data_IF_165065024289
#
_entry.id   IF_165065024289
#
_cell.length_a   1.000
_cell.length_b   1.000
_cell.length_c   1.000
_cell.angle_alpha   90.00
_cell.angle_beta   90.00
_cell.angle_gamma   90.00
#
_symmetry.space_group_name_H-M   'P 1'
#
loop_
_entity.id
_entity.type
_entity.pdbx_description
1 polymer ?
#
# COMPACT_ATOMS: atom_id res chain seq x y z
N UNK A 1 22.93 32.27 -10.75
CA UNK A 1 22.35 31.40 -12.02
C UNK A 1 23.42 30.73 -12.16
N UNK A 2 22.53 28.74 -11.81
CA UNK A 2 23.30 27.76 -11.63
C UNK A 2 23.97 26.39 -12.33
N UNK A 3 22.95 25.96 -13.37
CA UNK A 3 23.07 25.67 -14.58
C UNK A 3 21.70 25.84 -15.71
N UNK A 4 20.52 24.84 -15.62
CA UNK A 4 19.68 25.18 -16.89
C UNK A 4 19.33 26.39 -17.25
N UNK A 5 18.71 27.49 -16.35
CA UNK A 5 18.43 28.84 -16.51
C UNK A 5 18.83 29.24 -17.60
N UNK A 6 20.55 29.42 -17.21
CA UNK A 6 21.77 30.06 -17.70
C UNK A 6 21.74 29.33 -19.21
N UNK A 7 22.11 28.13 -19.06
CA UNK A 7 22.46 27.70 -20.18
C UNK A 7 21.24 27.72 -21.62
N UNK A 8 19.87 27.64 -21.36
CA UNK A 8 19.02 28.09 -22.33
C UNK A 8 16.76 27.86 -21.16
N UNK A 9 16.97 28.95 -20.78
CA UNK A 9 15.51 28.68 -19.91
C UNK A 9 14.29 28.28 -20.86
N UNK A 10 14.39 28.52 -21.80
CA UNK A 10 13.46 28.45 -22.46
C UNK A 10 12.59 27.10 -23.23
N UNK A 11 14.42 26.52 -23.75
CA UNK A 11 14.49 25.32 -23.53
C UNK A 11 14.02 23.77 -22.80
N UNK A 12 14.33 24.31 -21.38
CA UNK A 12 14.36 23.36 -20.28
C UNK A 12 13.05 23.48 -19.66
N UNK A 13 12.67 24.47 -19.83
CA UNK A 13 11.43 24.52 -18.25
C UNK A 13 10.36 25.19 -19.07
N UNK A 14 9.13 24.44 -18.55
CA UNK A 14 7.41 24.75 -18.95
C UNK A 14 7.35 26.55 -18.61
N UNK A 15 7.12 26.70 -19.40
CA UNK A 15 6.65 28.40 -19.16
C UNK A 15 5.07 28.76 -19.28
N UNK A 16 4.09 29.13 -18.44
CA UNK A 16 3.28 30.01 -18.46
C UNK A 16 2.51 30.20 -19.73
N UNK A 17 1.41 29.53 -20.15
CA UNK A 17 1.17 30.32 -21.70
C UNK A 17 0.46 31.38 -22.03
N UNK A 18 0.07 32.03 -20.55
CA UNK A 18 -0.54 33.80 -20.41
C UNK A 18 0.87 34.19 -19.90
N UNK A 19 1.72 34.08 -19.71
CA UNK A 19 2.30 34.51 -19.16
C UNK A 19 3.86 33.91 -19.26
N UNK A 20 4.85 33.79 -20.56
CA UNK A 20 6.35 33.42 -20.91
C UNK A 20 7.22 33.60 -20.03
N UNK A 21 7.10 34.49 -19.41
CA UNK A 21 8.12 34.98 -17.92
C UNK A 21 8.26 34.28 -16.86
N UNK A 22 6.97 33.57 -16.54
CA UNK A 22 6.57 32.59 -15.07
C UNK A 22 6.72 31.64 -15.52
N UNK A 23 7.07 30.45 -14.86
CA UNK A 23 7.18 29.45 -15.23
C UNK A 23 5.79 28.34 -15.11
N UNK A 24 5.47 27.51 -15.45
CA UNK A 24 4.26 26.51 -15.31
C UNK A 24 4.87 25.66 -14.08
N UNK A 25 4.53 25.87 -13.05
CA UNK A 25 4.89 25.01 -11.54
C UNK A 25 3.87 23.83 -11.05
N UNK A 26 3.97 23.16 -12.11
CA UNK A 26 3.13 22.01 -11.77
C UNK A 26 4.13 20.96 -10.22
N UNK A 27 5.11 21.32 -9.41
CA UNK A 27 5.42 20.50 -8.79
C UNK A 27 5.70 21.08 -7.25
N UNK A 28 5.48 22.24 -7.61
CA UNK A 28 5.13 23.04 -6.07
C UNK A 28 6.67 23.65 -5.74
N UNK A 29 7.51 23.20 -6.69
CA UNK A 29 8.96 23.58 -5.97
C UNK A 29 9.84 24.92 -6.82
N UNK A 30 8.96 25.88 -7.68
CA UNK A 30 8.85 26.88 -8.58
C UNK A 30 9.15 26.92 -9.86
N UNK A 31 9.13 25.76 -10.39
CA UNK A 31 9.43 25.17 -12.00
C UNK A 31 8.98 23.71 -12.30
N UNK A 32 8.55 23.65 -13.47
CA UNK A 32 8.59 22.18 -13.87
C UNK A 32 9.80 22.26 -15.56
N UNK A 33 10.36 20.78 -15.63
CA UNK A 33 11.23 20.87 -16.74
C UNK A 33 10.23 20.36 -17.42
N UNK A 34 10.43 21.06 -18.92
CA UNK A 34 9.79 20.92 -20.08
C UNK A 34 9.84 19.32 -20.88
N UNK A 35 9.64 18.12 -20.40
CA UNK A 35 9.37 17.19 -21.24
C UNK A 35 8.72 16.95 -22.69
N UNK A 36 8.56 18.02 -23.26
CA UNK A 36 8.00 17.75 -24.36
C UNK A 36 9.07 17.80 -25.23
N UNK A 37 10.40 18.79 -24.55
CA UNK A 37 11.51 19.38 -25.32
C UNK A 37 12.46 17.88 -26.24
N UNK A 38 12.92 17.75 -26.76
CA UNK A 38 13.69 16.53 -27.21
C UNK A 38 15.13 16.51 -26.18
N UNK A 39 15.80 17.95 -26.31
CA UNK A 39 16.98 18.06 -25.60
C UNK A 39 16.74 17.81 -23.93
N UNK A 40 15.16 17.85 -23.30
CA UNK A 40 14.98 17.45 -22.09
C UNK A 40 14.49 16.26 -22.07
N UNK A 41 14.48 15.11 -23.19
CA UNK A 41 13.78 14.06 -23.34
C UNK A 41 15.08 13.15 -22.94
N UNK A 42 16.22 13.81 -24.04
CA UNK A 42 17.58 13.20 -24.11
C UNK A 42 18.38 13.13 -22.92
N UNK A 43 17.98 14.22 -22.80
CA UNK A 43 19.03 14.55 -21.01
C UNK A 43 18.21 13.64 -20.41
N UNK A 44 17.15 13.57 -19.66
CA UNK A 44 16.72 12.41 -18.87
C UNK A 44 17.25 10.88 -19.55
N UNK A 45 16.32 10.61 -20.50
CA UNK A 45 17.44 9.37 -20.92
C UNK A 45 18.25 8.63 -20.79
N UNK A 46 19.96 9.61 -21.09
CA UNK A 46 20.80 9.36 -21.15
C UNK A 46 21.12 9.40 -19.69
N UNK A 47 20.25 10.19 -18.60
CA UNK A 47 20.89 10.08 -16.90
C UNK A 47 19.90 8.87 -16.64
N UNK A 48 19.03 8.46 -16.76
CA UNK A 48 18.60 6.52 -16.36
C UNK A 48 19.46 6.13 -17.06
N UNK A 49 19.73 5.68 -18.05
CA UNK A 49 20.70 5.01 -19.02
C UNK A 49 22.10 4.78 -18.03
N UNK A 50 22.70 6.12 -17.91
CA UNK A 50 23.88 6.59 -17.26
C UNK A 50 23.61 5.13 -15.70
N UNK A 51 22.72 5.45 -14.86
CA UNK A 51 22.52 5.12 -13.64
C UNK A 51 21.97 3.52 -13.77
N UNK A 52 21.63 2.85 -15.20
CA UNK A 52 21.54 1.64 -15.12
C UNK A 52 22.76 0.86 -15.86
N UNK A 53 23.30 1.37 -16.65
CA UNK A 53 24.46 0.91 -17.31
C UNK A 53 25.94 1.05 -16.49
N UNK A 54 25.85 2.32 -15.81
CA UNK A 54 27.69 2.88 -15.24
C UNK A 54 27.21 2.28 -14.04
N UNK A 55 25.99 2.83 -12.72
CA UNK A 55 26.29 2.33 -11.51
C UNK A 55 25.39 1.21 -11.35
N UNK A 56 24.93 0.50 -11.89
CA UNK A 56 24.43 -0.50 -11.95
C UNK A 56 22.95 -0.70 -11.22
N UNK A 57 22.26 0.41 -11.59
CA UNK A 57 20.83 0.65 -11.22
C UNK A 57 19.74 -0.27 -11.40
N UNK A 58 18.85 -1.03 -11.19
CA UNK A 58 17.68 -1.74 -11.78
C UNK A 58 16.70 -1.34 -11.79
N UNK A 59 16.10 -0.30 -11.57
CA UNK A 59 15.14 0.54 -11.79
C UNK A 59 14.71 1.88 -11.03
N UNK A 60 14.08 2.47 -10.97
CA UNK A 60 13.47 3.75 -10.77
C UNK A 60 11.88 3.97 -9.82
N UNK A 61 11.72 4.82 -9.08
CA UNK A 61 10.81 5.58 -8.49
C UNK A 61 11.09 7.11 -8.80
N UNK A 62 9.80 7.37 -9.91
CA UNK A 62 10.09 9.16 -10.46
C UNK A 62 8.78 9.83 -9.27
N UNK A 63 9.47 10.78 -8.71
CA UNK A 63 8.80 11.52 -8.02
C UNK A 63 7.96 12.55 -8.56
N UNK A 64 6.95 12.86 -8.79
CA UNK A 64 5.87 13.49 -8.95
C UNK A 64 5.33 13.31 -10.66
N UNK A 65 5.55 11.41 -11.00
CA UNK A 65 5.63 11.32 -12.45
C UNK A 65 4.61 11.56 -13.05
N UNK A 66 3.48 12.30 -13.18
CA UNK A 66 2.65 12.60 -14.14
C UNK A 66 3.04 14.22 -14.73
N UNK A 67 4.03 14.89 -14.09
CA UNK A 67 4.95 15.88 -14.43
C UNK A 67 5.96 15.46 -15.80
N UNK A 68 6.20 14.21 -15.95
CA UNK A 68 6.84 13.53 -17.11
C UNK A 68 6.00 13.19 -18.18
N UNK A 69 4.63 13.58 -17.96
CA UNK A 69 3.94 13.39 -19.21
C UNK A 69 3.25 14.38 -19.42
N UNK A 70 3.17 15.55 -18.90
CA UNK A 70 2.26 16.61 -19.40
C UNK A 70 2.48 17.49 -20.54
N UNK A 71 1.53 17.71 -21.02
CA UNK A 71 1.40 18.62 -22.33
C UNK A 71 0.64 19.76 -21.93
N UNK A 72 -0.02 20.90 -22.85
CA UNK A 72 -0.57 21.82 -22.80
C UNK A 72 -1.99 21.79 -22.33
N UNK A 73 -2.39 20.38 -22.87
CA UNK A 73 -3.73 19.76 -22.56
C UNK A 73 -3.80 19.10 -20.96
N UNK A 74 -2.98 18.19 -20.36
CA UNK A 74 -3.15 17.42 -19.37
C UNK A 74 -1.85 16.51 -19.52
N UNK A 75 -1.89 15.39 -18.81
CA UNK A 75 -0.93 14.42 -18.60
C UNK A 75 -1.46 13.95 -19.86
N UNK A 76 -0.48 12.57 -20.25
CA UNK A 76 -0.69 11.80 -21.71
C UNK A 76 -0.26 10.60 -21.57
N UNK A 77 -0.58 9.70 -21.15
CA UNK A 77 0.09 8.26 -21.47
C UNK A 77 1.03 8.04 -22.33
N UNK A 78 0.57 8.30 -23.53
CA UNK A 78 1.47 8.13 -24.87
C UNK A 78 2.45 9.62 -24.77
N UNK A 79 2.44 10.40 -24.26
CA UNK A 79 3.88 11.48 -24.23
C UNK A 79 5.12 11.28 -24.46
N UNK A 80 5.94 11.95 -25.22
CA UNK A 80 6.87 11.41 -26.26
C UNK A 80 8.11 10.83 -25.22
N UNK A 81 7.92 11.52 -23.91
CA UNK A 81 8.96 10.74 -22.86
C UNK A 81 8.82 9.55 -22.51
N UNK A 82 7.37 9.05 -22.24
CA UNK A 82 6.74 7.84 -21.64
C UNK A 82 6.93 7.26 -22.83
N UNK A 83 6.54 7.29 -24.15
CA UNK A 83 7.24 6.09 -25.44
C UNK A 83 8.41 5.87 -25.33
N UNK A 84 9.22 6.80 -24.98
CA UNK A 84 10.63 6.76 -25.27
C UNK A 84 11.29 5.85 -24.22
N UNK A 85 10.73 6.05 -23.02
CA UNK A 85 11.38 5.25 -21.62
C UNK A 85 10.63 3.78 -22.08
N UNK A 86 9.52 3.79 -22.42
CA UNK A 86 9.35 2.42 -22.15
C UNK A 86 9.93 1.26 -23.32
N UNK A 87 10.00 2.24 -24.48
CA UNK A 87 10.76 1.16 -25.28
C UNK A 87 11.67 1.57 -25.82
N UNK A 88 12.99 2.09 -24.77
CA UNK A 88 13.81 2.28 -24.91
C UNK A 88 15.05 0.66 -24.60
N UNK A 89 15.59 0.02 -25.40
CA UNK A 89 15.96 -1.79 -25.08
C UNK A 89 16.92 -1.39 -23.63
N UNK A 90 17.38 -0.89 -22.95
CA UNK A 90 17.56 -0.80 -22.21
C UNK A 90 16.70 -0.62 -21.26
N UNK A 91 16.03 0.10 -20.66
CA UNK A 91 15.38 0.80 -19.83
C UNK A 91 14.22 0.53 -19.82
N UNK A 92 13.37 0.06 -20.58
CA UNK A 92 11.73 -0.27 -21.06
C UNK A 92 12.40 -1.86 -19.91
N UNK A 93 12.97 -3.15 -20.01
CA UNK A 93 12.98 -3.85 -18.88
C UNK A 93 13.44 -3.86 -17.88
N UNK A 94 13.69 -2.43 -17.35
CA UNK A 94 14.35 -2.12 -15.57
C UNK A 94 12.57 -1.81 -15.08
N UNK A 95 12.72 -1.89 -13.94
CA UNK A 95 11.68 -1.91 -12.82
C UNK A 95 10.97 0.35 -12.83
N UNK A 96 9.96 0.59 -13.44
CA UNK A 96 9.70 1.78 -13.25
C UNK A 96 8.34 2.27 -12.36
N UNK A 97 8.38 2.72 -11.47
CA UNK A 97 7.55 3.08 -10.52
C UNK A 97 7.06 4.51 -10.54
N UNK A 98 6.40 4.48 -10.23
CA UNK A 98 5.19 5.93 -10.48
C UNK A 98 4.81 6.29 -9.18
N UNK A 99 4.99 7.77 -8.82
CA UNK A 99 4.24 8.35 -8.23
C UNK A 99 2.84 8.83 -8.93
N UNK A 100 1.96 8.66 -8.99
CA UNK A 100 0.73 8.72 -10.40
C UNK A 100 -0.09 9.68 -9.83
N UNK A 101 0.92 10.96 -9.49
CA UNK A 101 0.13 12.23 -9.50
C UNK A 101 1.04 13.54 -8.92
N UNK A 102 0.89 14.63 -8.98
CA UNK A 102 1.44 16.02 -8.70
C UNK A 102 0.91 17.26 -8.41
N UNK A 103 0.92 18.39 -8.48
CA UNK A 103 0.23 19.61 -7.75
C UNK A 103 -0.73 20.17 -8.88
N UNK A 104 -0.45 19.82 -10.01
CA UNK A 104 -1.19 20.94 -11.24
C UNK A 104 -2.74 19.98 -11.42
N UNK A 105 -3.37 21.32 -12.05
CA UNK A 105 -5.00 20.83 -12.19
C UNK A 105 -4.51 18.94 -13.16
N UNK A 106 -5.55 18.95 -13.05
CA UNK A 106 -5.49 17.22 -13.52
C UNK A 106 -4.54 15.72 -12.57
N UNK A 107 -3.91 16.38 -11.69
CA UNK A 107 -2.40 15.67 -11.50
C UNK A 107 -2.72 14.39 -11.07
N UNK A 108 -3.64 14.43 -10.29
CA UNK A 108 -4.08 12.49 -10.25
C UNK A 108 -4.22 11.56 -11.26
N UNK A 109 -3.79 11.31 -11.15
CA UNK A 109 -3.37 9.92 -12.58
C UNK A 109 -3.36 8.53 -12.11
N UNK A 110 -3.53 8.00 -11.03
CA UNK A 110 -3.35 6.44 -10.67
C UNK A 110 -4.43 5.71 -11.51
N UNK A 111 -3.73 4.48 -11.95
CA UNK A 111 -4.05 3.45 -13.04
C UNK A 111 -3.65 4.27 -14.71
N UNK A 112 -3.13 5.48 -14.68
CA UNK A 112 -3.42 5.99 -15.97
C UNK A 112 -1.97 6.10 -17.04
N UNK A 113 -0.87 5.05 -15.95
CA UNK A 113 0.48 5.29 -16.58
C UNK A 113 0.49 3.81 -17.74
N UNK A 114 1.57 4.16 -18.85
CA UNK A 114 1.59 3.27 -19.34
C UNK A 114 1.75 1.38 -18.53
N UNK A 115 1.46 0.35 -19.12
CA UNK A 115 2.03 -0.85 -18.80
C UNK A 115 3.00 -1.65 -18.25
N UNK A 116 4.39 -1.40 -18.66
CA UNK A 116 5.49 -1.50 -18.18
C UNK A 116 5.60 -0.60 -17.00
N UNK A 117 4.90 0.16 -16.12
CA UNK A 117 5.10 1.19 -14.90
C UNK A 117 4.10 0.63 -14.10
N UNK A 118 4.54 0.46 -12.34
CA UNK A 118 3.90 0.40 -11.56
C UNK A 118 3.87 1.48 -11.09
N UNK A 119 2.56 1.38 -10.14
CA UNK A 119 2.11 2.80 -9.67
C UNK A 119 1.87 2.75 -7.72
N UNK A 120 2.75 3.86 -7.35
CA UNK A 120 1.98 4.30 -5.99
C UNK A 120 0.39 4.04 -5.90
N UNK A 121 -0.09 3.14 -4.91
CA UNK A 121 -1.42 3.48 -4.46
C UNK A 121 -1.99 4.13 -3.43
N UNK A 122 -2.26 5.05 -3.36
CA UNK A 122 -2.76 5.90 -2.19
C UNK A 122 -3.64 5.52 -2.22
N UNK A 123 -4.83 4.93 -2.66
CA UNK A 123 -6.27 4.67 -2.21
C UNK A 123 -6.42 3.03 -1.72
N UNK A 124 -5.27 2.30 -1.39
CA UNK A 124 -4.89 1.61 -0.62
C UNK A 124 -4.04 2.07 0.58
N UNK A 125 -3.45 2.90 0.35
CA UNK A 125 -2.85 3.89 1.33
C UNK A 125 -3.78 4.49 2.48
N UNK A 126 -4.55 5.18 2.00
CA UNK A 126 -5.41 5.82 2.65
C UNK A 126 -6.50 5.15 3.41
N UNK A 127 -7.09 3.99 2.86
CA UNK A 127 -8.39 3.33 3.01
C UNK A 127 -8.31 2.25 4.17
N UNK A 128 -6.66 1.72 4.21
CA UNK A 128 -6.43 0.90 5.16
C UNK A 128 -6.12 1.51 6.07
N UNK A 129 -5.62 2.69 6.22
CA UNK A 129 -5.32 3.55 7.55
C UNK A 129 -6.60 3.60 8.16
N UNK A 130 -7.76 4.39 7.15
CA UNK A 130 -9.03 4.72 7.93
C UNK A 130 -10.06 3.53 8.35
N UNK A 131 -9.87 2.25 7.56
CA UNK A 131 -10.60 0.74 7.84
C UNK A 131 -10.25 0.65 9.35
N UNK A 132 -8.20 0.24 9.68
CA UNK A 132 -8.32 0.21 11.04
C UNK A 132 -7.60 1.46 12.14
N UNK A 133 -7.40 2.45 11.56
CA UNK A 133 -7.63 3.58 12.72
C UNK A 133 -8.84 4.77 12.74
N UNK A 134 -8.97 4.94 11.54
CA UNK A 134 -10.53 6.10 11.90
C UNK A 134 -11.45 5.56 12.25
N UNK A 135 -12.29 4.04 11.74
CA UNK A 135 -13.26 3.31 11.59
C UNK A 135 -13.20 2.63 12.82
N UNK A 136 -12.24 1.76 13.10
CA UNK A 136 -11.90 1.29 14.20
C UNK A 136 -11.81 1.48 15.91
N UNK A 137 -11.94 3.38 15.42
CA UNK A 137 -11.84 4.01 17.04
C UNK A 137 -13.43 4.49 17.05
N UNK A 138 -14.16 4.01 15.87
CA UNK A 138 -15.67 4.69 15.85
C UNK A 138 -15.64 6.32 15.82
N UNK A 139 -14.66 7.34 14.84
CA UNK A 139 -14.12 8.34 14.85
C UNK A 139 -15.03 8.65 13.38
N UNK A 140 -16.03 7.90 12.49
CA UNK A 140 -16.68 8.27 11.45
C UNK A 140 -18.32 7.83 11.93
N UNK A 141 -19.16 9.19 11.64
CA UNK A 141 -20.34 8.54 11.87
C UNK A 141 -20.91 7.43 10.20
N UNK A 142 -22.38 6.93 11.07
CA UNK A 142 -22.76 6.03 10.13
C UNK A 142 -23.34 6.10 8.09
N UNK A 143 -22.58 7.51 7.68
CA UNK A 143 -22.41 7.70 6.83
C UNK A 143 -21.39 7.64 5.68
N UNK A 144 -20.09 7.18 6.23
CA UNK A 144 -18.70 6.88 6.23
C UNK A 144 -18.37 5.78 6.64
N UNK A 145 -18.44 4.86 6.93
CA UNK A 145 -18.06 3.69 7.17
C UNK A 145 -17.40 2.80 6.18
N UNK A 146 -16.03 2.35 6.08
CA UNK A 146 -15.38 1.53 5.38
C UNK A 146 -16.48 0.35 5.58
N UNK A 147 -16.38 0.12 4.07
CA UNK A 147 -17.86 -0.99 3.71
C UNK A 147 -17.11 -2.03 3.18
N UNK A 148 -16.96 -3.15 3.44
CA UNK A 148 -16.69 -4.27 3.28
C UNK A 148 -15.55 -5.05 2.06
N UNK A 149 -17.06 -4.50 1.04
CA UNK A 149 -16.23 -3.89 -0.73
C UNK A 149 -14.80 -3.03 -1.15
N UNK A 150 -14.87 -2.03 -0.61
CA UNK A 150 -14.01 -1.31 -0.69
C UNK A 150 -12.41 -1.82 -0.20
N UNK A 151 -12.34 -2.59 1.14
CA UNK A 151 -11.60 -3.35 1.91
C UNK A 151 -11.15 -4.04 1.03
N UNK A 152 -11.98 -5.42 0.07
CA UNK A 152 -11.56 -6.35 -0.41
C UNK A 152 -11.44 -5.74 -1.84
N UNK A 153 -11.59 -5.16 -2.52
CA UNK A 153 -10.82 -4.62 -3.64
C UNK A 153 -9.51 -4.32 -3.60
N UNK A 154 -9.41 -3.55 -2.14
CA UNK A 154 -7.68 -2.98 -1.88
C UNK A 154 -7.19 -4.79 -1.43
N UNK A 155 -7.09 -5.59 -0.93
CA UNK A 155 -6.76 -6.57 -0.73
C UNK A 155 -6.68 -7.97 -1.71
N UNK A 156 -7.41 -7.22 -2.82
CA UNK A 156 -7.56 -8.01 -4.33
C UNK A 156 -7.01 -7.57 -5.31
N UNK A 157 -6.17 -6.60 -4.57
CA UNK A 157 -5.00 -6.15 -5.93
C UNK A 157 -5.98 -4.48 -6.43
N UNK A 158 -6.81 -4.24 -6.15
CA UNK A 158 -7.43 -2.65 -6.49
C UNK A 158 -7.49 -2.60 -8.16
N UNK A 159 -8.16 -3.67 -8.62
CA UNK A 159 -8.68 -3.86 -10.12
C UNK A 159 -9.42 -3.07 -10.99
N UNK A 160 -10.45 -2.10 -9.90
CA UNK A 160 -10.75 -0.99 -10.07
C UNK A 160 -9.72 0.38 -10.72
N UNK A 161 -8.57 0.40 -9.96
CA UNK A 161 -7.62 1.28 -10.37
C UNK A 161 -6.83 0.74 -11.72
N UNK A 162 -6.25 -0.54 -12.00
CA UNK A 162 -5.11 -1.14 -12.83
C UNK A 162 -5.90 -2.19 -13.37
N UNK A 163 -7.18 -2.80 -13.48
CA UNK A 163 -7.80 -3.49 -14.42
C UNK A 163 -8.30 -2.73 -15.52
N UNK A 164 -8.54 -1.16 -15.53
CA UNK A 164 -9.42 -0.99 -16.75
C UNK A 164 -8.49 -0.54 -17.90
N UNK A 165 -7.16 -0.96 -18.40
CA UNK A 165 -6.81 -0.03 -19.83
C UNK A 165 -6.92 -0.97 -20.54
N UNK A 166 -6.23 -0.18 -21.59
CA UNK A 166 -6.82 -0.87 -23.50
C UNK A 166 -5.35 -1.67 -23.62
N UNK A 167 -6.00 -3.38 -23.95
CA UNK A 167 -7.09 -3.80 -23.96
C UNK A 167 -7.29 -3.94 -22.23
N UNK A 168 -8.82 -4.56 -21.70
CA UNK A 168 -9.38 -4.57 -20.65
C UNK A 168 -8.33 -5.63 -19.98
N UNK A 169 -7.80 -5.43 -18.64
CA UNK A 169 -6.99 -6.70 -17.72
C UNK A 169 -5.63 -6.59 -18.02
N UNK A 170 -4.80 -5.83 -18.78
CA UNK A 170 -3.42 -6.13 -19.81
C UNK A 170 -2.50 -5.79 -18.37
N UNK A 171 -3.01 -4.83 -17.53
CA UNK A 171 -2.28 -4.46 -16.28
C UNK A 171 -3.03 -5.21 -15.14
N UNK A 172 -2.03 -6.92 -14.09
CA UNK A 172 -2.36 -6.93 -13.42
C UNK A 172 -2.44 -6.40 -12.26
N UNK A 173 -2.74 -7.26 -10.58
CA UNK A 173 -2.13 -7.06 -9.59
C UNK A 173 -1.23 -5.93 -9.14
N UNK A 174 0.96 -6.57 -9.94
CA UNK A 174 1.26 -6.37 -9.50
C UNK A 174 1.80 -5.01 -10.02
N UNK A 175 0.93 -4.10 -10.97
CA UNK A 175 0.58 -3.12 -11.50
C UNK A 175 0.72 -2.10 -10.26
N UNK A 176 -0.11 -2.40 -8.55
CA UNK A 176 -0.38 -1.52 -7.68
C UNK A 176 0.87 -1.83 -6.64
N UNK A 177 1.93 -0.82 -6.33
CA UNK A 177 2.51 -0.49 -5.53
C UNK A 177 1.76 0.13 -4.13
N UNK A 178 1.25 -1.59 -3.53
CA UNK A 178 0.79 -1.10 -1.64
C UNK A 178 1.82 -0.63 -0.75
N UNK A 179 1.01 0.52 -0.30
CA UNK A 179 1.89 1.05 0.93
C UNK A 179 1.12 1.43 2.06
N UNK A 180 1.39 1.37 3.20
CA UNK A 180 0.67 2.27 4.34
C UNK A 180 1.44 3.76 4.97
N UNK A 181 2.84 3.56 4.53
CA UNK A 181 3.65 4.54 5.24
C UNK A 181 4.82 5.11 3.99
N UNK A 182 5.25 6.17 3.69
CA UNK A 182 6.16 6.50 3.24
C UNK A 182 7.06 7.62 4.05
N UNK A 183 7.85 8.03 3.03
CA UNK A 183 8.87 8.99 3.27
C UNK A 183 8.07 10.05 3.78
N UNK A 184 7.02 10.25 2.94
CA UNK A 184 5.62 11.51 3.04
C UNK A 184 4.77 11.05 4.49
N UNK A 185 4.50 11.85 5.34
CA UNK A 185 3.72 11.85 6.26
C UNK A 185 4.38 11.13 7.55
N UNK A 186 3.52 10.19 8.11
CA UNK A 186 3.72 9.62 9.30
C UNK A 186 4.53 8.34 9.08
N UNK A 187 5.22 7.83 9.87
CA UNK A 187 5.78 6.52 10.33
C UNK A 187 4.83 5.76 10.53
N UNK A 188 4.88 4.43 10.47
CA UNK A 188 3.72 3.33 11.22
C UNK A 188 3.27 3.61 12.49
N UNK A 189 4.40 3.68 12.91
CA UNK A 189 4.24 3.96 14.42
C UNK A 189 3.51 5.01 15.24
N UNK A 190 3.91 6.49 14.55
CA UNK A 190 3.83 7.65 14.55
C UNK A 190 1.75 7.88 14.07
N UNK A 191 1.49 6.81 13.06
CA UNK A 191 0.26 7.02 12.73
C UNK A 191 -0.54 6.00 13.80
N UNK A 192 -0.07 5.64 14.69
CA UNK A 192 -1.10 4.88 16.17
C UNK A 192 -0.41 5.84 17.17
N UNK A 193 0.11 6.61 17.04
CA UNK A 193 0.55 7.56 18.35
C UNK A 193 0.08 9.05 18.39
N UNK A 194 -0.54 9.36 17.08
CA UNK A 194 -0.63 10.99 16.96
C UNK A 194 -1.64 11.24 16.01
N UNK A 195 -2.68 12.02 16.65
CA UNK A 195 -3.80 12.79 15.98
C UNK A 195 -3.18 13.72 14.92
N UNK A 196 -2.47 14.82 15.56
CA UNK A 196 -1.97 15.59 15.14
C UNK A 196 -0.55 15.52 14.39
N UNK A 197 -0.21 16.61 13.37
CA UNK A 197 1.24 16.55 13.30
C UNK A 197 1.99 17.72 14.05
N UNK A 198 2.99 17.20 14.29
CA UNK A 198 4.42 18.08 15.11
C UNK A 198 5.52 18.34 14.51
N UNK A 199 5.47 19.31 13.10
CA UNK A 199 5.86 19.64 12.54
C UNK A 199 7.33 20.95 12.65
N UNK A 200 7.07 21.49 14.23
CA UNK A 200 7.46 22.76 14.73
C UNK A 200 8.91 22.61 14.30
N UNK A 201 9.53 21.88 14.56
CA UNK A 201 11.25 21.42 14.29
C UNK A 201 11.24 21.95 12.83
N UNK A 202 10.69 21.81 11.56
CA UNK A 202 10.67 22.88 10.51
C UNK A 202 10.81 24.11 10.04
N UNK A 203 10.52 24.98 11.28
CA UNK A 203 10.35 26.56 11.16
C UNK A 203 9.15 26.60 10.71
N UNK A 204 8.06 26.61 9.91
CA UNK A 204 6.88 26.94 9.28
C UNK A 204 6.32 26.91 10.44
N UNK A 205 6.03 26.72 11.73
CA UNK A 205 4.94 27.20 12.93
C UNK A 205 3.97 26.03 12.04
N UNK A 206 4.43 24.83 11.74
CA UNK A 206 3.44 23.52 11.89
C UNK A 206 2.14 23.91 10.55
N UNK A 207 2.90 24.84 9.51
CA UNK A 207 2.10 24.83 8.48
C UNK A 207 2.16 23.78 7.16
N UNK A 208 3.15 23.32 7.43
CA UNK A 208 3.86 22.55 6.27
C UNK A 208 3.43 20.66 6.53
N UNK A 209 3.24 19.97 5.40
CA UNK A 209 3.27 18.66 5.59
C UNK A 209 1.77 18.28 5.38
N UNK A 210 1.22 17.17 5.38
CA UNK A 210 -0.74 16.78 4.94
C UNK A 210 -1.24 16.84 6.77
N UNK A 211 -2.93 17.80 6.53
CA UNK A 211 -3.51 17.69 7.43
C UNK A 211 -5.04 15.99 7.75
N UNK A 212 -4.45 15.78 6.29
CA UNK A 212 -5.04 14.65 6.67
C UNK A 212 -4.49 13.34 6.64
N UNK A 213 -3.82 12.90 7.90
CA UNK A 213 -3.41 12.07 8.35
C UNK A 213 -4.00 10.14 8.58
N UNK A 214 -4.85 10.39 8.58
CA UNK A 214 -6.05 9.24 8.66
C UNK A 214 -5.33 8.64 10.14
N UNK A 215 -4.70 9.35 11.18
CA UNK A 215 -3.91 8.36 12.23
C UNK A 215 -4.98 8.14 13.51
N UNK A 216 -4.75 7.64 14.48
CA UNK A 216 -5.17 7.37 15.66
C UNK A 216 -4.40 7.02 16.61
N UNK A 217 -4.54 8.12 17.50
CA UNK A 217 -3.59 8.17 18.21
C UNK A 217 -3.93 7.21 19.60
N UNK A 218 -5.19 5.98 19.77
CA UNK A 218 -4.94 5.74 20.73
C UNK A 218 -5.64 6.51 22.09
N UNK A 219 -5.68 7.66 22.08
CA UNK A 219 -6.38 8.34 23.35
C UNK A 219 -5.30 8.94 24.14
N UNK A 220 -4.17 8.82 23.67
CA UNK A 220 -2.91 9.69 24.02
C UNK A 220 -2.06 10.20 23.30
N UNK A 221 -1.90 11.44 23.10
CA UNK A 221 -0.96 12.08 22.17
C UNK A 221 0.55 11.63 22.41
N UNK A 222 1.20 11.31 21.69
CA UNK A 222 2.35 10.82 21.58
C UNK A 222 3.20 9.50 22.46
N UNK A 223 4.37 9.64 23.19
CA UNK A 223 4.84 8.81 24.14
C UNK A 223 3.56 8.80 25.39
N UNK A 224 3.33 7.51 25.80
CA UNK A 224 2.42 7.54 27.35
C UNK A 224 2.99 5.90 28.30
N UNK A 225 2.28 5.66 29.43
CA UNK A 225 3.13 4.72 29.82
C UNK A 225 1.83 3.85 29.98
N UNK A 226 0.42 4.34 29.48
CA UNK A 226 -0.57 3.10 29.54
C UNK A 226 -0.40 1.99 28.87
N UNK A 227 -0.51 1.25 29.68
CA UNK A 227 -0.43 -0.10 29.06
C UNK A 227 -1.48 -0.85 28.08
N UNK A 228 -2.65 -0.27 28.09
CA UNK A 228 -3.77 -0.80 27.33
C UNK A 228 -3.65 0.41 25.75
N UNK A 229 -3.41 1.24 26.17
CA UNK A 229 -3.06 2.27 24.97
C UNK A 229 -1.95 1.78 23.98
N UNK A 230 -1.02 1.12 24.70
CA UNK A 230 0.51 0.82 24.06
C UNK A 230 -0.14 -0.58 23.77
N UNK A 231 -0.53 -1.62 24.20
CA UNK A 231 -0.74 -2.59 23.75
C UNK A 231 -1.80 -2.05 22.15
N UNK A 232 -2.86 -1.63 22.57
CA UNK A 232 -4.06 -1.06 21.39
C UNK A 232 -3.08 -0.88 20.01
N UNK A 233 -2.16 0.52 20.22
CA UNK A 233 -0.97 1.00 18.87
C UNK A 233 -0.55 -0.49 18.67
N UNK A 234 0.25 -1.30 19.24
CA UNK A 234 0.70 -2.38 18.68
C UNK A 234 0.55 -3.25 17.77
N UNK A 235 -1.36 -3.32 18.34
CA UNK A 235 -2.32 -4.48 17.49
C UNK A 235 -2.60 -3.60 16.25
N UNK A 236 -3.02 -2.03 16.76
CA UNK A 236 -3.07 -1.48 15.47
C UNK A 236 -1.83 -1.55 14.42
N UNK A 237 -0.55 -1.35 14.37
CA UNK A 237 0.47 -1.30 13.91
C UNK A 237 0.48 -2.80 12.77
N UNK A 238 0.71 -3.84 13.69
CA UNK A 238 0.56 -5.44 13.24
C UNK A 238 -0.63 -5.70 12.59
N UNK A 239 -1.93 -5.44 12.21
CA UNK A 239 -3.22 -5.01 11.57
C UNK A 239 -2.50 -4.21 10.28
N UNK A 240 -2.05 -3.12 10.08
CA UNK A 240 -1.80 -2.53 9.33
C UNK A 240 -0.46 -3.07 8.47
N UNK A 241 0.42 -3.44 9.04
CA UNK A 241 1.69 -4.39 8.16
C UNK A 241 1.26 -5.25 8.03
N UNK A 242 0.49 -6.03 8.83
CA UNK A 242 -0.62 -7.42 8.40
C UNK A 242 -1.17 -7.45 6.82
N UNK A 243 -2.00 -6.39 6.80
CA UNK A 243 -2.93 -5.93 5.78
C UNK A 243 -2.15 -5.97 4.49
N UNK A 244 -1.16 -4.90 4.65
CA UNK A 244 0.25 -4.91 3.53
C UNK A 244 0.96 -5.52 3.24
N UNK A 245 1.09 -6.87 4.00
CA UNK A 245 2.23 -8.13 3.41
C UNK A 245 1.13 -9.06 2.91
N UNK A 246 -0.46 -8.97 3.18
CA UNK A 246 -0.88 -10.36 2.81
C UNK A 246 -2.09 -9.48 1.75
N UNK A 247 -2.01 -8.61 1.44
CA UNK A 247 -2.90 -8.15 0.22
C UNK A 247 -1.92 -8.40 -1.30
N UNK A 248 -2.61 -8.73 -2.06
CA UNK A 248 -2.47 -8.97 -3.58
C UNK A 248 -1.81 -7.95 -3.88
N UNK A 249 -1.02 -7.74 -4.72
CA UNK A 249 -0.03 -6.53 -5.12
C UNK A 249 1.45 -6.55 -4.88
N UNK A 250 2.01 -5.60 -5.03
CA UNK A 250 3.59 -5.43 -4.39
C UNK A 250 4.13 -4.28 -3.18
N UNK A 251 4.07 -5.23 -2.26
CA UNK A 251 4.53 -4.20 -0.61
C UNK A 251 5.43 -3.31 -0.82
N UNK A 252 5.25 -2.14 -0.47
CA UNK A 252 6.25 -1.30 -0.31
C UNK A 252 6.29 -1.16 1.50
N UNK A 253 6.88 -1.43 2.10
CA UNK A 253 7.76 -1.05 3.54
C UNK A 253 8.47 -0.08 3.40
N UNK A 254 7.88 0.97 4.02
CA UNK A 254 8.89 2.06 4.98
C UNK A 254 9.93 1.70 5.52
N UNK A 255 11.47 2.11 5.30
CA UNK A 255 12.43 1.32 6.31
C UNK A 255 12.64 2.12 7.92
N UNK A 256 12.86 1.35 8.37
CA UNK A 256 12.25 1.55 10.00
C UNK A 256 10.63 1.37 10.78
N UNK A 257 10.09 1.16 9.48
CA UNK A 257 8.66 0.94 10.42
C UNK A 257 8.54 -0.92 11.00
N UNK A 258 9.33 -1.48 10.31
CA UNK A 258 9.69 -3.15 10.99
C UNK A 258 10.24 -2.83 12.17
N UNK A 259 11.14 -2.24 12.99
CA UNK A 259 11.30 -1.66 14.25
C UNK A 259 10.77 -0.51 15.04
N UNK A 260 9.12 -0.18 14.61
CA UNK A 260 8.44 0.99 15.43
C UNK A 260 9.31 2.24 15.16
N UNK A 261 9.89 2.66 13.85
CA UNK A 261 10.62 4.07 13.59
C UNK A 261 9.40 5.13 13.89
N UNK A 262 10.16 6.01 15.02
CA UNK A 262 9.11 7.80 15.35
C UNK A 262 9.92 8.86 14.53
N UNK A 263 9.46 9.24 13.90
CA UNK A 263 9.42 10.83 13.78
C UNK A 263 8.95 11.92 15.07
N UNK A 264 8.72 11.33 15.81
CA UNK A 264 8.19 12.37 16.74
C UNK A 264 6.80 12.86 16.82
N UNK A 265 6.12 12.77 16.04
CA UNK A 265 4.64 13.01 15.31
C UNK A 265 4.78 14.32 14.29
N UNK A 266 6.37 14.26 13.94
CA UNK A 266 6.62 15.19 12.66
C UNK A 266 5.94 13.69 11.20
N UNK A 267 5.15 15.12 10.46
CA UNK A 267 4.61 13.70 9.19
C UNK A 267 5.30 14.95 7.80
N UNK A 268 6.68 16.01 8.33
CA UNK A 268 7.18 15.99 6.67
C UNK A 268 8.69 16.58 7.39
N UNK A 269 9.54 15.56 7.69
CA UNK A 269 10.81 15.63 8.07
C UNK A 269 11.95 15.83 7.15
N UNK A 270 11.29 16.64 6.14
CA UNK A 270 12.20 16.47 4.87
C UNK A 270 13.72 17.20 4.85
N UNK A 271 13.74 18.31 6.10
CA UNK A 271 14.59 19.05 6.89
C UNK A 271 15.09 18.86 7.66
N UNK A 272 15.05 17.33 8.58
CA UNK A 272 15.77 17.37 9.49
C UNK A 272 16.48 16.25 9.78
N UNK A 273 17.84 16.55 9.16
CA UNK A 273 19.20 16.04 8.93
C UNK A 273 19.51 15.27 10.65
N UNK A 274 19.08 14.69 11.61
CA UNK A 274 18.71 14.70 13.16
C UNK A 274 18.17 13.55 13.04
N UNK A 275 18.49 13.33 14.90
CA UNK A 275 17.69 12.36 15.73
C UNK A 275 15.88 12.15 14.80
N UNK A 276 15.45 12.96 15.06
CA UNK A 276 14.03 12.99 13.79
C UNK A 276 14.17 11.85 12.89
N UNK A 277 14.65 12.11 12.41
CA UNK A 277 14.45 11.20 10.95
C UNK A 277 15.62 10.24 11.42
N UNK A 278 16.98 9.94 12.07
CA UNK A 278 17.24 8.91 11.92
C UNK A 278 17.23 7.45 12.20
N UNK A 279 17.84 6.54 12.19
CA UNK A 279 17.50 4.83 12.75
C UNK A 279 17.90 5.21 13.84
N UNK A 280 16.93 4.39 14.91
CA UNK A 280 17.49 4.29 16.15
C UNK A 280 17.41 2.97 16.29
N UNK A 281 18.56 2.01 16.33
CA UNK A 281 19.10 1.21 16.62
C UNK A 281 19.08 0.80 18.13
N UNK A 282 19.05 0.94 19.01
CA UNK A 282 18.52 0.75 20.68
C UNK A 282 17.32 0.45 20.07
N UNK A 283 16.74 -0.66 20.67
CA UNK A 283 15.43 -1.47 20.32
C UNK A 283 14.93 -1.80 21.92
N UNK A 284 13.60 -1.13 22.37
CA UNK A 284 12.72 -1.48 23.04
C UNK A 284 12.39 -3.30 22.75
N UNK A 285 12.10 -4.42 23.89
CA UNK A 285 11.91 -5.37 23.85
C UNK A 285 10.20 -5.37 22.46
N UNK A 286 9.46 -4.60 22.69
CA UNK A 286 8.48 -4.47 21.37
C UNK A 286 8.81 -4.27 20.44
N UNK A 287 10.00 -3.58 20.08
CA UNK A 287 9.99 -3.38 18.56
C UNK A 287 10.88 -4.91 18.26
N UNK A 288 11.55 -5.54 18.57
CA UNK A 288 11.95 -6.77 18.72
C UNK A 288 10.61 -7.79 18.15
N UNK A 289 9.65 -7.89 18.58
CA UNK A 289 9.13 -9.02 18.64
C UNK A 289 7.91 -8.17 17.31
N UNK A 290 8.01 -6.92 17.19
CA UNK A 290 7.29 -6.15 15.72
C UNK A 290 8.41 -6.55 14.69
N UNK A 291 9.79 -6.35 14.96
CA UNK A 291 10.59 -6.83 13.60
C UNK A 291 10.41 -8.32 13.36
N UNK A 292 10.20 -9.56 14.26
CA UNK A 292 9.85 -11.09 14.23
C UNK A 292 8.89 -11.22 13.90
N UNK A 293 7.56 -10.17 14.00
CA UNK A 293 6.27 -10.03 13.33
C UNK A 293 6.39 -10.13 11.80
N UNK A 294 7.15 -8.41 11.42
CA UNK A 294 7.23 -8.56 9.58
C UNK A 294 8.28 -9.16 8.90
N UNK A 295 9.39 -10.09 9.80
CA UNK A 295 10.08 -10.87 9.24
C UNK A 295 9.10 -12.32 8.81
N UNK A 296 8.87 -12.62 9.66
CA UNK A 296 7.94 -13.93 9.64
C UNK A 296 6.92 -13.97 8.47
N UNK A 297 5.75 -12.52 8.27
CA UNK A 297 5.20 -12.50 7.83
C UNK A 297 5.64 -12.59 5.33
N UNK A 298 6.85 -11.47 5.91
CA UNK A 298 7.74 -11.59 4.58
C UNK A 298 7.79 -12.95 3.93
N UNK A 299 8.43 -13.70 4.98
CA UNK A 299 8.54 -15.81 5.04
C UNK A 299 7.15 -16.29 4.89
N UNK A 300 6.45 -16.17 5.17
CA UNK A 300 4.84 -16.50 5.03
C UNK A 300 4.82 -16.12 3.43
N UNK A 301 4.76 -14.54 3.02
CA UNK A 301 4.37 -14.26 1.63
C UNK A 301 5.50 -15.12 0.89
N UNK A 302 6.43 -15.16 0.93
CA UNK A 302 8.06 -15.71 0.09
C UNK A 302 7.65 -17.61 -0.20
N UNK A 303 7.27 -17.65 1.04
CA UNK A 303 6.48 -19.35 0.74
C UNK A 303 5.77 -19.96 0.08
N UNK A 304 4.38 -19.02 0.59
CA UNK A 304 3.24 -19.30 -0.61
C UNK A 304 3.03 -18.48 -1.68
N UNK A 305 3.05 -19.13 -3.01
CA UNK A 305 2.48 -18.42 -3.86
C UNK A 305 0.88 -17.66 -4.05
N UNK A 306 0.29 -18.74 -3.61
CA UNK A 306 -1.35 -17.69 -3.18
C UNK A 306 -1.26 -15.99 -2.50
N UNK A 307 -0.29 -16.06 -1.78
CA UNK A 307 -0.02 -14.65 -1.14
C UNK A 307 0.67 -13.73 -2.22
N UNK A 308 1.21 -14.10 -3.66
CA UNK A 308 1.88 -13.17 -5.02
C UNK A 308 0.85 -13.56 -5.90
N UNK A 309 0.05 -13.11 -5.72
CA UNK A 309 -1.31 -13.29 -6.73
C UNK A 309 -0.71 -12.86 -8.60
N UNK A 310 -0.29 -13.00 -9.01
CA UNK A 310 0.03 -12.48 -10.76
C UNK A 310 -0.82 -11.59 -11.78
N UNK A 311 -2.46 -12.30 -11.23
CA UNK A 311 -3.52 -11.91 -12.33
C UNK A 311 -4.18 -11.51 -10.87
N UNK A 312 -5.34 -10.89 -11.53
CA UNK A 312 -6.64 -10.39 -10.70
C UNK A 312 -7.57 -11.92 -10.74
N UNK A 313 -7.88 -11.48 -9.31
CA UNK A 313 -8.75 -12.79 -9.22
C UNK A 313 -10.11 -12.74 -9.90
N UNK A 314 -10.75 -13.61 -10.69
CA UNK A 314 -11.99 -14.17 -10.85
C UNK A 314 -13.32 -14.66 -10.28
N UNK A 315 -12.99 -15.66 -9.20
CA UNK A 315 -13.82 -16.30 -8.50
C UNK A 315 -14.17 -17.53 -9.67
N UNK A 316 -13.18 -17.76 -10.80
CA UNK A 316 -13.68 -19.12 -11.09
C UNK A 316 -12.29 -19.84 -11.02
N UNK A 317 -12.64 -21.44 -11.30
CA UNK A 317 -11.97 -22.53 -11.20
C UNK A 317 -10.90 -22.25 -12.65
N UNK A 318 -9.51 -21.89 -12.29
CA UNK A 318 -8.47 -21.74 -13.63
C UNK A 318 -8.39 -23.26 -14.07
N UNK A 319 -8.60 -24.38 -13.96
CA UNK A 319 -8.02 -25.25 -14.40
C UNK A 319 -9.49 -26.66 -13.81
N UNK A 320 -10.52 -26.11 -14.31
CA UNK A 320 -11.57 -27.15 -14.28
C UNK A 320 -11.38 -28.78 -14.63
N UNK A 321 -10.59 -29.24 -15.54
CA UNK A 321 -10.30 -29.93 -16.02
C UNK A 321 -9.59 -30.97 -14.72
N UNK A 322 -9.11 -30.63 -14.00
CA UNK A 322 -8.51 -31.50 -12.91
C UNK A 322 -9.31 -32.34 -12.57
N UNK A 323 -10.62 -31.61 -12.17
CA UNK A 323 -11.71 -32.49 -11.60
C UNK A 323 -12.08 -32.10 -9.68
N UNK A 324 -11.49 -30.96 -9.38
CA UNK A 324 -10.84 -30.49 -8.71
C UNK A 324 -11.84 -28.92 -8.31
N UNK A 325 -12.66 -28.49 -8.53
CA UNK A 325 -13.44 -27.14 -9.07
C UNK A 325 -13.26 -26.40 -7.88
N UNK A 326 -12.54 -25.50 -8.29
CA UNK A 326 -11.72 -24.21 -7.39
C UNK A 326 -11.28 -23.10 -7.91
N UNK A 327 -12.27 -22.34 -7.25
CA UNK A 327 -11.98 -21.24 -7.56
C UNK A 327 -11.06 -20.44 -6.70
N UNK A 328 -10.17 -19.82 -7.80
CA UNK A 328 -9.27 -18.63 -7.70
C UNK A 328 -9.30 -17.84 -6.38
N UNK A 329 -10.60 -17.21 -6.01
CA UNK A 329 -10.90 -16.97 -4.63
C UNK A 329 -12.24 -17.27 -4.38
N UNK A 330 -12.79 -16.92 -2.92
CA UNK A 330 -13.52 -16.50 -3.00
C UNK A 330 -13.78 -15.50 -1.30
N UNK A 331 -15.17 -14.52 -1.31
CA UNK A 331 -15.37 -14.16 0.42
C UNK A 331 -16.28 -15.10 1.06
N UNK A 332 -16.50 -14.55 2.30
CA UNK A 332 -17.10 -15.37 3.49
C UNK A 332 -17.32 -14.15 4.33
N UNK A 333 -18.96 -14.76 4.58
CA UNK A 333 -19.44 -14.07 5.66
C UNK A 333 -18.95 -14.28 7.26
N UNK A 334 -19.38 -13.90 8.23
CA UNK A 334 -18.68 -13.93 9.96
C UNK A 334 -19.44 -15.52 10.11
N UNK A 335 -20.22 -16.06 9.08
CA UNK A 335 -20.97 -17.07 9.76
C UNK A 335 -20.55 -18.61 8.57
N UNK A 336 -19.45 -18.40 7.57
CA UNK A 336 -18.50 -18.90 6.81
C UNK A 336 -19.37 -19.24 5.63
N UNK A 337 -20.62 -18.25 5.59
CA UNK A 337 -21.55 -18.85 3.92
C UNK A 337 -20.82 -17.54 3.16
N UNK A 338 -21.15 -18.28 1.66
CA UNK A 338 -20.56 -17.35 0.44
C UNK A 338 -21.44 -15.91 0.80
N UNK A 339 -20.43 -14.95 0.13
CA UNK A 339 -21.09 -13.32 0.21
C UNK A 339 -22.31 -13.43 -0.80
N UNK A 340 -23.20 -12.52 -0.61
CA UNK A 340 -24.18 -12.03 -1.37
C UNK A 340 -23.85 -10.97 -1.65
N UNK A 341 -25.05 -10.10 -2.88
CA UNK A 341 -25.19 -8.75 -2.82
C UNK A 341 -25.44 -7.80 -2.00
N UNK A 342 -26.15 -8.71 -0.57
CA UNK A 342 -26.89 -7.45 0.71
C UNK A 342 -25.68 -7.66 1.17
N UNK A 343 -24.74 -8.12 1.59
CA UNK A 343 -23.41 -8.68 2.27
C UNK A 343 -22.66 -7.44 2.14
N UNK A 344 -22.36 -7.48 0.69
CA UNK A 344 -21.79 -6.15 0.23
C UNK A 344 -21.70 -5.06 -0.12
N UNK A 345 -23.84 -4.45 0.02
CA UNK A 345 -24.14 -3.36 0.05
C UNK A 345 -24.28 -3.12 1.64
N UNK A 346 -24.18 -3.71 2.97
CA UNK A 346 -24.75 -3.97 4.04
C UNK A 346 -23.72 -2.87 5.19
N UNK A 347 -23.37 -1.42 4.78
CA UNK A 347 -22.70 -1.13 6.27
C UNK A 347 -22.03 -1.26 7.40
N UNK A 348 -22.38 -2.43 7.68
CA UNK A 348 -22.44 -2.98 9.09
C UNK A 348 -21.63 -4.12 9.26
N UNK A 349 -21.37 -4.56 7.73
CA UNK A 349 -20.06 -5.58 7.42
C UNK A 349 -19.39 -4.81 8.19
N UNK A 350 -18.54 -5.77 9.13
CA UNK A 350 -16.90 -6.08 9.85
C UNK A 350 -15.97 -6.67 9.67
N UNK A 351 -16.75 -7.95 9.31
CA UNK A 351 -15.73 -9.06 9.40
C UNK A 351 -15.68 -9.92 8.10
N UNK A 352 -14.87 -10.27 7.73
CA UNK A 352 -14.68 -10.70 5.70
C UNK A 352 -13.67 -12.15 6.24
N UNK A 353 -13.83 -12.36 5.52
CA UNK A 353 -13.02 -14.06 5.38
C UNK A 353 -12.94 -13.87 3.71
N UNK A 354 -11.59 -14.00 3.30
CA UNK A 354 -10.63 -13.92 2.28
C UNK A 354 -9.88 -15.11 1.70
N UNK A 355 -10.86 -16.22 0.79
CA UNK A 355 -9.57 -17.42 0.79
C UNK A 355 -9.24 -16.93 -0.82
N UNK A 356 -8.05 -17.63 -1.07
CA UNK A 356 -7.39 -17.50 -2.06
C UNK A 356 -7.00 -18.91 -2.30
N UNK A 357 -6.60 -19.57 -3.64
CA UNK A 357 -6.08 -20.59 -3.73
C UNK A 357 -5.31 -20.72 -4.99
N UNK A 358 -4.40 -21.43 -4.25
CA UNK A 358 -3.12 -22.20 -5.47
C UNK A 358 -3.76 -22.99 -6.59
N UNK A 359 -3.56 -22.73 -7.76
CA UNK A 359 -4.03 -23.20 -9.14
C UNK A 359 -2.86 -24.53 -8.97
N UNK A 360 -1.97 -25.13 -8.39
CA UNK A 360 -1.07 -25.84 -8.19
C UNK A 360 -1.48 -26.34 -6.73
N UNK A 361 -2.22 -27.70 -7.06
CA UNK A 361 -2.51 -28.97 -5.73
C UNK A 361 -1.72 -29.30 -4.88
N UNK A 362 -0.22 -29.14 -5.44
CA UNK A 362 1.09 -29.34 -4.22
C UNK A 362 1.41 -28.24 -3.59
N UNK A 363 0.19 -26.57 -3.60
CA UNK A 363 0.96 -25.55 -2.88
C UNK A 363 -0.88 -25.71 -1.55
N UNK A 364 -0.16 -24.74 -0.77
CA UNK A 364 -1.65 -24.90 0.25
C UNK A 364 -1.65 -23.29 -0.29
N UNK A 365 -3.08 -23.06 0.25
CA UNK A 365 -4.23 -22.14 0.06
C UNK A 365 -4.09 -21.29 1.43
N UNK A 366 -4.38 -20.28 0.56
CA UNK A 366 -4.95 -18.93 2.29
C UNK A 366 -6.13 -18.51 2.31
N UNK A 367 -6.47 -18.52 4.23
CA UNK A 367 -7.75 -17.88 4.41
C UNK A 367 -7.52 -16.87 5.23
N UNK A 368 -7.48 -15.28 4.42
CA UNK A 368 -7.17 -14.26 5.17
C UNK A 368 -8.59 -13.93 6.15
N UNK A 369 -8.82 -13.87 7.54
CA UNK A 369 -10.01 -13.90 8.45
C UNK A 369 -9.60 -12.19 9.36
N UNK A 370 -10.52 -11.17 8.78
CA UNK A 370 -10.16 -9.78 9.48
C UNK A 370 -11.73 -9.58 10.33
N UNK A 371 -11.56 -9.28 11.51
CA UNK A 371 -12.34 -8.84 12.32
C UNK A 371 -12.08 -7.00 12.82
N UNK A 372 -12.37 -6.51 11.97
CA UNK A 372 -12.29 -5.00 12.24
C UNK A 372 -13.52 -4.08 12.48
N UNK A 373 -14.41 -5.39 13.44
CA UNK A 373 -15.42 -4.87 13.76
C UNK A 373 -14.53 -4.67 15.81
N UNK A 374 -15.56 -4.08 16.61
CA UNK A 374 -15.25 -3.25 17.64
C UNK A 374 -15.50 -4.28 19.13
N UNK A 375 -15.97 -5.10 18.74
CA UNK A 375 -16.46 -6.33 19.28
C UNK A 375 -15.85 -7.60 19.15
N UNK A 376 -15.71 -8.20 19.69
CA UNK A 376 -15.17 -10.13 19.97
C UNK A 376 -16.22 -10.81 19.08
N UNK A 377 -15.70 -11.36 17.61
CA UNK A 377 -16.96 -12.01 16.49
C UNK A 377 -16.07 -13.47 16.62
N UNK A 378 -17.30 -14.47 16.68
CA UNK A 378 -17.51 -15.88 16.85
C UNK A 378 -17.43 -16.15 15.26
N UNK A 379 -16.36 -16.31 14.79
CA UNK A 379 -16.36 -16.91 13.29
C UNK A 379 -16.39 -18.40 12.75
N UNK A 380 -17.22 -18.11 12.33
CA UNK A 380 -17.31 -19.98 11.51
C UNK A 380 -16.08 -20.14 10.18
N UNK A 381 -14.84 -20.44 10.10
CA UNK A 381 -14.27 -20.89 8.95
C UNK A 381 -15.21 -21.90 7.97
N UNK A 382 -15.24 -21.47 6.38
CA UNK A 382 -15.95 -22.06 5.76
C UNK A 382 -15.72 -23.13 6.23
N UNK A 383 -16.77 -23.75 5.54
CA UNK A 383 -16.84 -25.34 5.11
C UNK A 383 -17.01 -25.89 3.71
N UNK A 384 -16.34 -26.01 3.11
CA UNK A 384 -15.19 -26.02 1.99
C UNK A 384 -15.13 -27.95 1.79
N UNK A 385 -14.72 -28.71 2.42
CA UNK A 385 -14.82 -30.33 2.48
C UNK A 385 -13.13 -29.99 2.52
N UNK A 386 -12.99 -29.20 2.80
CA UNK A 386 -10.99 -29.04 2.34
C UNK A 386 -10.21 -29.90 3.17
N UNK A 387 -8.32 -28.90 3.05
CA UNK A 387 -8.06 -29.73 4.18
C UNK A 387 -7.63 -28.68 5.89
N UNK A 388 -7.27 -29.39 6.65
CA UNK A 388 -7.89 -28.46 7.99
C UNK A 388 -6.48 -27.45 7.44
N UNK A 389 -6.90 -26.27 8.24
CA UNK A 389 -5.89 -24.67 8.63
C UNK A 389 -5.19 -24.48 9.83
N UNK A 390 -4.07 -24.52 9.15
CA UNK A 390 -2.66 -24.32 10.21
C UNK A 390 -3.17 -22.55 10.35
N UNK A 391 -3.68 -21.93 11.78
CA UNK A 391 -3.03 -20.61 11.88
C UNK A 391 -1.88 -20.48 11.96
N UNK A 392 -1.18 -19.98 10.94
CA UNK A 392 0.04 -19.28 10.25
C UNK A 392 0.51 -17.84 10.87
N UNK A 393 -0.12 -16.98 11.33
CA UNK A 393 -0.38 -16.11 12.24
C UNK A 393 -1.39 -15.04 12.96
N UNK A 394 -1.30 -14.37 13.78
CA UNK A 394 -2.39 -13.28 14.41
C UNK A 394 -2.05 -12.42 14.49
N UNK A 395 -2.77 -10.92 14.30
CA UNK A 395 -2.58 -10.05 15.23
C UNK A 395 -2.65 -9.73 16.18
N UNK A 396 -3.35 -10.34 16.82
CA UNK A 396 -3.48 -10.24 18.40
C UNK A 396 -2.24 -10.98 19.22
N UNK A 397 -1.32 -11.61 18.62
CA UNK A 397 -0.07 -12.15 19.35
C UNK A 397 0.93 -11.19 19.28
N UNK A 398 1.44 -10.65 20.67
CA UNK A 398 3.09 -9.49 20.39
C UNK A 398 4.41 -10.41 19.66
N UNK A 399 4.02 -11.62 19.35
CA UNK A 399 5.34 -12.30 18.87
C UNK A 399 4.79 -13.59 17.97
N UNK A 400 4.97 -14.10 16.96
CA UNK A 400 5.32 -15.21 15.93
C UNK A 400 5.18 -16.13 17.34
N UNK A 401 6.06 -16.51 17.93
CA UNK A 401 6.28 -17.36 19.22
C UNK A 401 4.87 -17.42 19.86
N UNK A 402 4.21 -17.35 19.82
CA UNK A 402 2.91 -17.37 20.69
C UNK A 402 2.06 -18.29 19.62
N UNK A 403 2.70 -18.49 18.24
CA UNK A 403 1.68 -19.64 17.42
C UNK A 403 1.54 -20.95 18.35
N UNK A 404 0.38 -21.01 18.09
CA UNK A 404 0.17 -23.05 18.42
C UNK A 404 0.05 -24.16 17.24
N UNK A 405 0.60 -25.08 17.49
CA UNK A 405 0.90 -26.11 16.18
C UNK A 405 -1.25 -26.78 16.31
N UNK A 406 -2.40 -25.53 16.50
CA UNK A 406 -3.25 -26.48 16.53
C UNK A 406 -3.80 -25.99 15.07
N UNK A 407 -4.45 -27.22 14.82
CA UNK A 407 -5.13 -27.39 13.64
C UNK A 407 -6.79 -27.05 13.73
N UNK A 408 -7.00 -25.78 12.60
CA UNK A 408 -8.52 -25.51 12.41
C UNK A 408 -9.22 -25.80 11.70
N UNK A 409 -10.23 -27.13 11.70
CA UNK A 409 -11.13 -28.07 10.53
C UNK A 409 -12.31 -26.92 10.35
N UNK A 410 -12.40 -27.02 8.66
CA UNK A 410 -13.47 -26.20 8.29
C UNK A 410 -14.74 -26.40 8.85
N UNK A 411 -15.87 -25.37 8.73
CA UNK A 411 -16.68 -25.30 9.55
C UNK A 411 -16.62 -25.02 10.80
N UNK A 412 -15.07 -24.98 11.79
CA UNK A 412 -15.41 -24.88 13.25
C UNK A 412 -15.26 -23.26 13.52
N UNK A 413 -15.81 -22.83 14.68
CA UNK A 413 -16.16 -21.48 15.42
C UNK A 413 -14.74 -21.08 15.70
N UNK A 414 -14.65 -19.91 15.78
CA UNK A 414 -13.16 -19.62 16.23
C UNK A 414 -13.75 -18.30 17.14
N UNK A 415 -13.05 -17.65 18.11
CA UNK A 415 -13.02 -16.72 18.65
C UNK A 415 -12.11 -15.52 18.27
N UNK A 416 -12.44 -14.83 18.15
CA UNK A 416 -11.80 -13.76 16.98
C UNK A 416 -11.88 -12.23 18.06
N UNK A 417 -10.74 -11.82 18.82
CA UNK A 417 -10.83 -10.52 19.63
C UNK A 417 -11.20 -9.31 18.41
N UNK A 418 -11.61 -8.39 18.70
CA UNK A 418 -12.27 -6.77 18.26
C UNK A 418 -10.63 -6.55 17.26
N UNK A 419 -10.96 -5.53 16.32
CA UNK A 419 -9.51 -5.44 15.90
C UNK A 419 -8.40 -6.29 15.40
N UNK A 420 -9.05 -7.32 14.77
CA UNK A 420 -7.70 -7.90 14.66
C UNK A 420 -7.77 -8.89 13.24
N UNK A 421 -7.00 -9.90 12.35
CA UNK A 421 -6.44 -10.16 11.54
C UNK A 421 -5.64 -11.64 11.66
N UNK A 422 -6.37 -12.21 10.97
CA UNK A 422 -5.44 -13.85 10.96
C UNK A 422 -5.72 -14.35 9.14
N UNK A 423 -4.25 -14.73 9.19
CA UNK A 423 -4.13 -15.76 8.35
C UNK A 423 -3.84 -17.55 8.22
N UNK A 424 -4.61 -18.25 7.99
CA UNK A 424 -4.20 -19.48 7.88
C UNK A 424 -4.04 -20.02 6.55
N UNK A 425 -3.39 -21.43 6.61
CA UNK A 425 -2.57 -21.69 5.26
C UNK A 425 -3.11 -22.76 5.69
N UNK A 426 -3.80 -23.67 4.12
CA UNK A 426 -4.17 -25.03 4.62
C UNK A 426 -3.00 -26.13 4.60
N UNK A 427 -3.15 -27.22 4.84
CA UNK A 427 -2.19 -28.34 5.14
C UNK A 427 -1.94 -28.91 4.08
N UNK A 428 -0.75 -29.35 3.14
CA UNK A 428 -0.63 -30.27 2.28
C UNK A 428 -0.22 -31.57 2.70
#
# INVERSE_FOLDING_TARGET
MVSWRGLDNYAYYRHSPMNPLHYDDVTGTGNSLDFSQPTVIKMALDSLRYWTEVMGVDGFRFDLAVTLGRTMNGFSTDHPFLVALTTDPLLGPTKLIAEPWDIGLGGWQVGNFPISMTEWNDRFRDYVRSYWLAFGAGKVGGRDHATAPELATRLAGSADLFGHTEPYGMRGPLASINFITAHDGFTAHDLTAYNDKHNEANGERNRDGTDNNRSYNHGAEGPTDDVEVLAARRRSLRNLLGTLLLSAGTPMLLGGDEMGRTQRGSNNAYCQDNEISWFDWEREPWQLELQETVAHLIALRTRHLVLRAERFYEGVDLDPRDQDLRADSAWFTVAGEHEDDDWWEDPGTSVLQFMRSSPKLDEADALVVINGSREDASVTIPDDDGPLWNLAWDSAWESPAEHTEDLTAPGSVVQMPSLTMRLYVSAI
#
